data_IF_059114472769
#
_entry.id   IF_059114472769
#
_cell.length_a   1.000
_cell.length_b   1.000
_cell.length_c   1.000
_cell.angle_alpha   90.00
_cell.angle_beta   90.00
_cell.angle_gamma   90.00
#
_symmetry.space_group_name_H-M   'P 1'
#
loop_
_entity.id
_entity.type
_entity.pdbx_description
1 polymer ?
#
# COMPACT_ATOMS: atom_id res chain seq x y z
N UNK A 1 12.10 4.33 7.14
CA UNK A 1 12.99 4.86 6.79
C UNK A 1 14.83 4.42 6.47
N UNK A 2 14.76 3.65 6.84
CA UNK A 2 16.38 3.57 7.25
C UNK A 2 17.27 2.66 5.72
N UNK A 3 16.08 1.82 5.43
CA UNK A 3 16.40 0.88 4.43
C UNK A 3 17.04 1.47 3.01
N UNK A 4 16.47 2.32 2.26
CA UNK A 4 16.22 3.16 1.23
C UNK A 4 17.47 4.14 1.07
N UNK A 5 17.76 4.58 2.10
CA UNK A 5 18.90 5.88 2.31
C UNK A 5 19.87 5.40 2.39
N UNK A 6 20.43 4.15 2.19
CA UNK A 6 21.68 3.48 1.74
C UNK A 6 21.96 2.88 0.62
N UNK A 7 20.81 2.95 -0.67
CA UNK A 7 20.61 2.36 -1.91
C UNK A 7 21.13 3.31 -2.63
N UNK A 8 21.81 3.01 -4.30
CA UNK A 8 21.85 3.85 -5.12
C UNK A 8 21.24 4.18 -6.28
N UNK A 9 20.98 5.03 -6.75
CA UNK A 9 19.95 5.65 -7.52
C UNK A 9 19.72 4.24 -8.81
N UNK A 10 20.88 3.56 -8.97
CA UNK A 10 20.58 2.35 -9.96
C UNK A 10 19.97 0.84 -8.95
N UNK A 11 20.28 1.14 -8.07
CA UNK A 11 20.00 -0.18 -7.30
C UNK A 11 18.63 0.60 -7.20
N UNK A 12 18.13 1.40 -6.88
CA UNK A 12 16.82 1.45 -6.36
C UNK A 12 15.60 1.57 -7.69
N UNK A 13 16.60 1.41 -8.93
CA UNK A 13 15.92 1.20 -10.36
C UNK A 13 15.97 -0.07 -10.96
N UNK A 14 16.99 -1.28 -10.75
CA UNK A 14 16.73 -2.73 -10.72
C UNK A 14 15.99 -2.92 -9.94
N UNK A 15 15.20 -3.74 -11.26
CA UNK A 15 14.06 -5.05 -10.39
C UNK A 15 14.93 -6.29 -10.03
N UNK A 16 13.71 -7.34 -9.47
CA UNK A 16 14.34 -8.48 -8.68
C UNK A 16 14.05 -9.58 -9.70
N UNK A 17 14.42 -10.62 -9.29
CA UNK A 17 13.31 -12.01 -10.40
C UNK A 17 12.11 -11.79 -10.46
N UNK A 18 11.34 -11.09 -9.30
CA UNK A 18 9.63 -11.11 -9.77
C UNK A 18 9.59 -10.12 -10.20
N UNK A 19 10.56 -9.05 -10.69
CA UNK A 19 10.60 -8.22 -12.45
C UNK A 19 10.54 -6.64 -11.35
N UNK A 20 10.29 -6.27 -9.95
CA UNK A 20 9.78 -5.25 -9.43
C UNK A 20 11.15 -4.32 -9.02
N UNK A 21 11.32 -3.68 -8.89
CA UNK A 21 12.95 -2.88 -8.66
C UNK A 21 12.12 -1.75 -6.80
N UNK A 22 13.20 -1.84 -5.95
CA UNK A 22 12.96 -1.14 -5.06
C UNK A 22 11.85 -0.14 -5.10
N UNK A 23 12.16 0.94 -6.35
CA UNK A 23 10.83 1.68 -5.88
C UNK A 23 9.38 1.45 -6.30
N UNK A 24 9.31 0.62 -7.12
CA UNK A 24 8.26 -0.31 -7.29
C UNK A 24 7.49 -1.06 -6.45
N UNK A 25 8.27 -1.32 -5.59
CA UNK A 25 7.42 -1.61 -4.79
C UNK A 25 6.72 -0.77 -3.39
N UNK A 26 7.82 0.42 -2.78
CA UNK A 26 7.51 1.70 -2.45
C UNK A 26 6.60 2.23 -2.72
N UNK A 27 6.09 2.17 -4.15
CA UNK A 27 4.89 3.00 -4.73
C UNK A 27 3.68 2.55 -4.42
N UNK A 28 3.75 1.01 -4.35
CA UNK A 28 2.84 -0.58 -3.87
C UNK A 28 2.48 0.15 -2.59
N UNK A 29 3.31 0.17 -2.01
CA UNK A 29 2.94 0.21 -0.26
C UNK A 29 2.20 1.66 -0.52
N UNK A 30 2.56 2.56 -1.10
CA UNK A 30 1.51 3.40 -0.72
C UNK A 30 -0.06 3.47 -1.51
N UNK A 31 0.22 2.85 -2.36
CA UNK A 31 -1.32 2.58 -3.13
C UNK A 31 -1.92 1.55 -2.31
N UNK A 32 -0.98 0.86 -1.77
CA UNK A 32 -2.04 -0.23 -0.42
C UNK A 32 -2.61 1.05 0.51
N UNK A 33 -1.61 1.44 1.11
CA UNK A 33 -2.09 2.79 2.75
C UNK A 33 -2.75 3.69 1.67
N UNK A 34 -2.96 3.87 0.77
CA UNK A 34 -4.61 4.77 0.37
C UNK A 34 -5.67 4.14 0.16
N UNK A 35 -5.72 2.71 -0.09
CA UNK A 35 -6.98 1.77 -0.17
C UNK A 35 -6.90 1.54 1.65
N UNK A 36 -6.15 1.24 2.11
CA UNK A 36 -6.30 0.96 3.55
C UNK A 36 -7.45 2.54 3.80
N UNK A 37 -6.94 3.41 4.06
CA UNK A 37 -7.65 5.18 4.33
C UNK A 37 -8.79 4.99 3.72
N UNK A 38 -9.06 4.67 2.36
CA UNK A 38 -10.35 5.17 1.25
C UNK A 38 -11.30 4.26 1.41
N UNK A 39 -10.53 2.95 1.33
CA UNK A 39 -11.26 1.39 1.15
C UNK A 39 -11.70 1.40 2.76
N UNK A 40 -11.03 0.72 3.61
CA UNK A 40 -11.18 0.26 4.48
C UNK A 40 -11.64 1.09 5.76
N UNK A 41 -11.33 2.21 6.12
CA UNK A 41 -11.35 2.79 6.67
C UNK A 41 -13.14 4.02 6.60
N UNK A 42 -12.59 4.55 5.16
CA UNK A 42 -13.58 5.61 4.97
C UNK A 42 -14.86 4.72 3.66
N UNK A 43 -15.06 3.44 4.01
CA UNK A 43 -15.79 2.74 3.02
C UNK A 43 -16.46 3.08 1.64
N UNK A 44 -15.08 3.67 1.40
CA UNK A 44 -15.70 4.08 -0.58
C UNK A 44 -15.43 3.40 -1.64
N UNK A 45 -16.25 2.61 -2.28
CA UNK A 45 -15.69 1.45 -3.27
C UNK A 45 -14.10 2.10 -3.99
N UNK A 46 -13.99 0.38 -4.29
CA UNK A 46 -12.20 0.16 -4.62
C UNK A 46 -11.81 1.01 -5.65
N UNK A 47 -12.57 0.80 -6.90
CA UNK A 47 -12.44 1.17 -8.06
C UNK A 47 -12.25 3.02 -7.59
N UNK A 48 -12.92 3.62 -7.00
CA UNK A 48 -12.83 5.09 -6.54
C UNK A 48 -11.63 5.25 -6.30
N UNK A 49 -11.43 5.00 -5.32
CA UNK A 49 -10.18 4.67 -4.08
C UNK A 49 -8.30 4.64 -4.54
N UNK A 50 -8.27 3.07 -5.38
CA UNK A 50 -7.24 3.01 -6.42
C UNK A 50 -7.46 3.58 -7.88
N UNK A 51 -8.37 4.04 -8.50
CA UNK A 51 -9.01 4.23 -9.47
C UNK A 51 -8.39 3.72 -10.93
N UNK A 52 -9.36 2.50 -10.67
CA UNK A 52 -9.08 1.62 -11.49
C UNK A 52 -10.51 1.19 -11.85
N UNK A 53 -10.47 0.68 -12.94
CA UNK A 53 -11.90 0.21 -13.73
C UNK A 53 -13.03 -0.59 -12.67
N UNK A 54 -14.30 -0.53 -12.44
CA UNK A 54 -14.50 -1.01 -11.80
C UNK A 54 -14.72 -2.69 -11.49
N UNK A 55 -14.82 -3.05 -13.36
CA UNK A 55 -14.67 -4.24 -13.27
C UNK A 55 -13.24 -5.15 -12.97
N UNK A 56 -12.35 -4.20 -12.82
CA UNK A 56 -11.17 -4.87 -12.68
C UNK A 56 -11.01 -4.86 -10.86
N UNK A 57 -11.56 -4.62 -10.32
CA UNK A 57 -11.37 -4.39 -8.89
C UNK A 57 -12.85 -4.74 -8.17
N UNK A 58 -13.94 -5.26 -9.01
CA UNK A 58 -15.01 -5.67 -8.08
C UNK A 58 -14.79 -7.24 -7.95
N UNK A 59 -13.81 -7.84 -8.92
CA UNK A 59 -14.18 -9.16 -8.98
C UNK A 59 -12.82 -9.77 -7.34
N UNK A 60 -12.33 -8.42 -6.74
CA UNK A 60 -11.03 -8.57 -6.07
C UNK A 60 -9.93 -9.49 -6.40
N UNK A 61 -9.74 -9.76 -7.26
CA UNK A 61 -8.52 -10.15 -7.87
C UNK A 61 -7.07 -9.40 -7.88
N UNK A 62 -6.36 -9.34 -6.50
CA UNK A 62 -5.34 -8.36 -6.20
C UNK A 62 -4.33 -8.36 -7.02
N UNK A 63 -4.39 -9.76 -7.72
CA UNK A 63 -2.93 -9.87 -8.70
C UNK A 63 -3.22 -9.01 -9.49
N UNK A 64 -4.39 -8.70 -10.56
CA UNK A 64 -5.10 -8.06 -11.57
C UNK A 64 -4.79 -6.64 -11.21
N UNK A 65 -5.40 -6.36 -9.93
CA UNK A 65 -5.15 -5.16 -9.55
C UNK A 65 -3.75 -4.61 -9.44
N UNK A 66 -2.70 -5.59 -9.10
CA UNK A 66 -1.39 -5.32 -8.54
C UNK A 66 -0.94 -4.62 -10.23
N UNK A 67 -0.99 -5.76 -10.84
CA UNK A 67 -0.27 -5.88 -12.50
C UNK A 67 -0.83 -4.39 -13.03
N UNK A 68 -1.69 -3.74 -12.59
CA UNK A 68 -2.63 -2.50 -13.17
C UNK A 68 -1.97 -1.34 -12.54
N UNK A 69 -1.34 -1.74 -11.47
CA UNK A 69 -0.75 -0.24 -10.41
C UNK A 69 0.71 -0.44 -10.75
N UNK A 70 1.05 -1.62 -10.73
CA UNK A 70 2.39 -1.37 -11.55
C UNK A 70 2.69 -0.89 -12.96
N UNK A 71 1.37 -1.23 -14.04
CA UNK A 71 1.77 -0.77 -15.07
C UNK A 71 1.81 1.18 -14.86
N UNK A 72 0.35 1.25 -14.27
CA UNK A 72 0.81 3.04 -13.65
C UNK A 72 1.82 3.85 -13.41
N UNK A 73 2.68 2.96 -12.69
CA UNK A 73 3.53 3.75 -11.82
C UNK A 73 5.03 3.39 -11.87
N UNK A 74 5.59 2.30 -13.04
CA UNK A 74 6.80 2.13 -13.80
C UNK A 74 7.79 3.00 -13.72
N UNK A 75 6.95 3.94 -14.16
CA UNK A 75 7.48 5.22 -14.97
C UNK A 75 7.95 6.23 -14.48
N UNK A 76 7.34 6.24 -13.38
CA UNK A 76 7.43 6.86 -12.18
C UNK A 76 9.22 7.58 -11.76
N UNK A 77 9.62 8.80 -11.66
CA UNK A 77 10.72 8.69 -11.03
C UNK A 77 11.08 8.36 -9.77
N UNK A 78 12.32 8.26 -9.02
CA UNK A 78 12.51 7.92 -7.68
C UNK A 78 12.05 9.19 -6.18
N UNK A 79 12.11 10.11 -7.20
CA UNK A 79 12.24 11.43 -6.29
C UNK A 79 9.95 11.41 -6.22
N UNK A 80 9.47 10.95 -7.40
CA UNK A 80 8.33 11.42 -7.37
C UNK A 80 7.68 9.89 -6.35
N UNK A 81 8.10 8.50 -6.21
CA UNK A 81 7.48 7.81 -5.44
C UNK A 81 7.93 8.11 -3.87
N UNK A 82 9.19 8.40 -3.50
CA UNK A 82 9.55 8.50 -2.26
C UNK A 82 8.99 9.76 -1.78
N UNK A 83 8.66 10.84 -2.28
CA UNK A 83 7.68 11.80 -1.70
C UNK A 83 6.30 11.46 -1.81
N UNK A 84 5.33 10.67 -2.49
CA UNK A 84 4.06 10.17 -2.75
C UNK A 84 4.68 9.79 -1.11
N UNK A 85 4.92 8.31 -0.89
CA UNK A 85 5.00 7.15 0.03
C UNK A 85 5.06 7.56 1.34
N UNK A 86 5.69 9.21 1.53
CA UNK A 86 6.61 9.77 2.52
C UNK A 86 4.90 10.83 3.08
N UNK A 87 4.37 11.06 1.93
CA UNK A 87 3.41 12.09 2.30
C UNK A 87 1.77 11.09 2.47
N UNK A 88 1.77 9.84 1.52
CA UNK A 88 0.74 9.27 2.26
C UNK A 88 0.56 8.54 3.79
N UNK A 89 2.34 7.95 3.90
CA UNK A 89 2.27 7.67 5.33
C UNK A 89 2.06 8.70 6.74
N UNK A 90 2.21 9.77 5.94
CA UNK A 90 2.05 10.90 6.97
C UNK A 90 0.32 10.99 7.33
N UNK A 91 -0.36 11.31 6.39
CA UNK A 91 -1.48 11.14 6.43
C UNK A 91 -2.47 9.91 6.50
N UNK A 92 -1.96 8.74 6.59
CA UNK A 92 -2.43 7.33 7.14
C UNK A 92 -1.85 8.00 8.82
N UNK A 93 -0.67 8.28 9.17
CA UNK A 93 -0.35 8.13 10.52
C UNK A 93 -1.58 9.54 11.12
N UNK A 94 -1.66 10.48 10.41
CA UNK A 94 -2.74 11.67 11.33
C UNK A 94 -4.18 11.00 11.37
N UNK A 95 -4.32 10.20 10.02
CA UNK A 95 -6.11 9.32 10.13
C UNK A 95 -5.94 8.13 11.45
N UNK A 96 -5.00 7.68 11.67
CA UNK A 96 -4.86 6.44 12.77
C UNK A 96 -4.58 7.87 14.38
N UNK A 97 -4.22 8.24 14.29
CA UNK A 97 -3.70 9.44 15.53
C UNK A 97 -5.49 9.71 16.21
N UNK A 98 -5.85 10.19 15.14
CA UNK A 98 -6.97 10.98 15.22
C UNK A 98 -8.63 10.21 15.62
N UNK A 99 -8.16 8.68 15.34
CA UNK A 99 -9.03 7.89 15.08
C UNK A 99 -9.42 7.20 16.93
N UNK A 100 -10.31 7.28 17.72
CA UNK A 100 -10.10 6.33 18.47
C UNK A 100 -10.00 4.98 18.73
N UNK A 101 -9.47 4.69 19.50
CA UNK A 101 -8.70 3.09 19.21
C UNK A 101 -10.07 1.66 19.32
N UNK A 102 -11.21 2.17 20.00
CA UNK A 102 -12.63 0.82 19.80
C UNK A 102 -12.82 1.47 18.49
N UNK A 103 -12.52 2.30 17.69
CA UNK A 103 -13.04 2.06 15.96
C UNK A 103 -11.97 1.09 15.60
N UNK A 104 -10.59 0.97 15.70
CA UNK A 104 -10.33 -0.31 15.31
C UNK A 104 -10.66 -1.46 15.52
N UNK A 105 -11.06 -1.89 16.75
CA UNK A 105 -11.56 -3.10 17.42
C UNK A 105 -13.17 -3.47 16.45
N UNK A 106 -13.74 -2.40 16.15
CA UNK A 106 -14.84 -2.65 15.19
C UNK A 106 -14.75 -3.88 14.29
N UNK A 107 -16.02 -4.75 13.80
CA UNK A 107 -15.73 -4.90 13.02
C UNK A 107 -15.94 -4.50 11.21
N UNK A 108 -14.88 -4.70 10.32
CA UNK A 108 -14.52 -3.80 9.21
C UNK A 108 -15.70 -3.81 8.41
N UNK A 109 -16.48 -5.10 8.02
CA UNK A 109 -17.68 -5.34 7.31
C UNK A 109 -19.05 -4.92 8.53
N UNK A 110 -19.53 -4.42 8.81
CA UNK A 110 -21.20 -4.81 9.98
C UNK A 110 -21.39 -5.23 8.85
N UNK A 111 -21.95 -5.96 8.13
CA UNK A 111 -23.02 -6.82 7.66
C UNK A 111 -22.48 -8.35 7.43
N UNK A 112 -21.00 -8.20 7.99
CA UNK A 112 -20.32 -9.72 7.57
C UNK A 112 -18.76 -9.35 8.58
N UNK A 113 -19.45 -9.46 9.74
CA UNK A 113 -18.48 -9.50 10.89
C UNK A 113 -17.52 -10.49 11.23
N UNK A 114 -17.60 -11.87 11.03
CA UNK A 114 -16.78 -12.66 10.74
C UNK A 114 -15.17 -12.36 10.02
N UNK A 115 -15.36 -11.34 9.33
CA UNK A 115 -14.55 -11.07 8.11
C UNK A 115 -13.33 -10.23 9.18
N UNK A 116 -13.50 -9.88 10.38
CA UNK A 116 -12.33 -9.72 11.37
C UNK A 116 -12.23 -8.07 11.37
N UNK A 117 -12.21 -7.57 12.40
CA UNK A 117 -12.01 -6.11 12.61
C UNK A 117 -11.22 -5.33 12.01
N UNK A 118 -11.43 -3.92 12.07
CA UNK A 118 -10.82 -2.80 11.37
C UNK A 118 -9.45 -2.93 11.55
N UNK A 119 -8.78 -3.20 12.84
CA UNK A 119 -7.05 -3.29 13.16
C UNK A 119 -6.45 -4.46 12.09
N UNK A 120 -7.26 -5.37 11.66
CA UNK A 120 -6.25 -6.53 11.50
C UNK A 120 -6.00 -6.14 9.89
N UNK A 121 -6.97 -5.70 9.09
CA UNK A 121 -6.72 -4.66 7.93
C UNK A 121 -5.76 -3.43 8.03
N UNK A 122 -5.64 -2.58 8.94
CA UNK A 122 -4.31 -1.66 9.60
C UNK A 122 -3.05 -2.61 9.72
N UNK A 123 -3.09 -3.72 10.20
CA UNK A 123 -1.81 -4.04 10.45
C UNK A 123 -1.45 -5.13 9.26
N UNK A 124 -2.47 -5.70 8.14
CA UNK A 124 -2.06 -6.23 7.02
C UNK A 124 -1.36 -4.83 6.18
N UNK A 125 -2.11 -4.26 5.68
CA UNK A 125 -1.64 -3.06 4.82
C UNK A 125 -0.61 -2.23 5.28
N UNK A 126 -0.09 -2.34 6.49
CA UNK A 126 1.02 -1.34 7.43
C UNK A 126 2.31 -2.46 7.33
N UNK A 127 2.21 -2.72 8.88
CA UNK A 127 3.26 -3.61 9.72
C UNK A 127 3.34 -4.71 9.00
N UNK A 128 2.80 -5.77 8.45
CA UNK A 128 3.43 -7.09 7.39
C UNK A 128 3.23 -6.20 6.25
N UNK A 129 2.66 -5.61 5.77
CA UNK A 129 3.56 -5.47 4.53
C UNK A 129 4.63 -4.95 4.37
N UNK A 130 4.62 -4.05 4.80
CA UNK A 130 6.40 -3.49 5.52
C UNK A 130 7.45 -4.33 5.68
N UNK A 131 6.94 -5.16 6.39
CA UNK A 131 7.93 -6.07 6.54
C UNK A 131 8.65 -7.47 5.33
N UNK A 132 7.27 -7.94 4.81
CA UNK A 132 7.15 -8.75 2.95
C UNK A 132 7.75 -7.91 2.59
N UNK A 133 7.67 -6.13 1.96
CA UNK A 133 8.60 -5.74 0.96
C UNK A 133 9.74 -5.18 1.45
N UNK A 134 10.26 -5.02 3.33
CA UNK A 134 11.59 -5.06 3.49
C UNK A 134 12.49 -5.78 3.26
N UNK A 135 12.08 -6.95 3.20
CA UNK A 135 12.98 -8.27 2.56
C UNK A 135 13.11 -8.10 1.25
N UNK A 136 12.30 -7.84 0.22
CA UNK A 136 12.49 -7.69 -0.99
C UNK A 136 13.81 -6.34 -1.37
N UNK A 137 13.21 -5.20 -0.82
CA UNK A 137 14.55 -4.33 -0.75
C UNK A 137 15.54 -4.12 -0.36
N UNK A 138 15.64 -5.63 0.68
CA UNK A 138 17.25 -5.41 1.24
C UNK A 138 17.91 -6.33 0.42
N UNK A 139 17.26 -7.36 0.34
CA UNK A 139 17.73 -8.38 -0.91
C UNK A 139 18.42 -7.35 -2.26
N UNK A 140 18.09 -6.45 -2.01
CA UNK A 140 18.43 -5.24 -3.38
C UNK A 140 20.14 -4.70 -3.02
N UNK A 141 20.19 -4.42 -1.61
CA UNK A 141 21.43 -3.78 -0.83
C UNK A 141 23.01 -5.18 -1.09
#
# INVERSE_FOLDING_TARGET
MLVTGNLTEQRMLTPDEGGWSPKDNLIHLAEWMVYLMGHHMDGRPRHEVIKLPEELTREGDFDKMNQALFERNKDRSIEDVMSEIKRVYADLMDKLTAMPFEELLKPRYADAPEKGILLDWVLGDTTEHFEEHRETIVKGL
#
